data_IF_478260125637
#
_entry.id   IF_478260125637
#
_cell.length_a   1.000
_cell.length_b   1.000
_cell.length_c   1.000
_cell.angle_alpha   90.00
_cell.angle_beta   90.00
_cell.angle_gamma   90.00
#
_symmetry.space_group_name_H-M   'P 1'
#
loop_
_entity.id
_entity.type
_entity.pdbx_description
1 polymer ?
#
# COMPACT_ATOMS: atom_id res chain seq x y z
N UNK A 1 2.58 0.17 -55.56
CA UNK A 1 2.34 1.21 -54.76
C UNK A 1 1.98 0.79 -53.41
N UNK A 2 2.90 0.35 -52.59
CA UNK A 2 3.10 0.09 -51.02
C UNK A 2 2.83 1.50 -50.21
N UNK A 3 1.90 1.31 -49.26
CA UNK A 3 1.19 2.10 -48.65
C UNK A 3 2.19 2.07 -47.39
N UNK A 4 3.10 2.44 -46.87
CA UNK A 4 4.06 2.16 -45.52
C UNK A 4 2.76 3.05 -44.25
N UNK A 5 2.53 2.49 -43.28
CA UNK A 5 1.83 2.86 -42.44
C UNK A 5 2.35 4.00 -41.66
N UNK A 6 1.93 5.31 -41.50
CA UNK A 6 2.40 6.50 -40.59
C UNK A 6 2.62 5.61 -39.37
N UNK A 7 4.03 6.32 -38.85
CA UNK A 7 4.16 6.68 -37.66
C UNK A 7 4.05 7.89 -36.70
N UNK A 8 3.55 7.34 -35.06
CA UNK A 8 3.10 8.62 -34.54
C UNK A 8 4.06 9.03 -34.16
N UNK A 9 4.53 10.31 -34.58
CA UNK A 9 5.34 11.05 -34.09
C UNK A 9 4.83 12.00 -32.93
N UNK A 10 5.49 11.24 -31.41
CA UNK A 10 4.90 11.84 -29.72
C UNK A 10 6.43 13.29 -30.21
N UNK A 11 6.51 14.43 -29.42
CA UNK A 11 6.71 15.53 -29.40
C UNK A 11 7.89 15.30 -28.14
N UNK A 12 9.28 15.64 -28.14
CA UNK A 12 10.06 15.88 -27.18
C UNK A 12 9.70 17.24 -26.17
N UNK A 13 9.21 17.05 -25.26
CA UNK A 13 9.37 17.53 -24.14
C UNK A 13 10.36 17.74 -23.14
N UNK A 14 10.68 18.71 -23.41
CA UNK A 14 11.84 19.14 -22.67
C UNK A 14 11.69 19.75 -21.48
N UNK A 15 12.50 19.52 -20.60
CA UNK A 15 12.45 20.37 -19.23
C UNK A 15 13.50 19.46 -18.27
N UNK A 16 14.97 19.79 -18.54
CA UNK A 16 16.57 19.60 -17.69
C UNK A 16 16.35 20.39 -16.56
N UNK A 17 16.46 19.99 -15.66
CA UNK A 17 16.79 21.01 -14.26
C UNK A 17 17.26 20.10 -13.39
N UNK A 18 18.32 19.01 -13.38
CA UNK A 18 19.09 18.40 -12.19
C UNK A 18 20.51 17.66 -12.67
N UNK A 19 21.22 18.55 -11.64
CA UNK A 19 22.57 17.97 -11.67
C UNK A 19 22.85 16.80 -11.30
N UNK A 20 23.32 15.90 -12.08
CA UNK A 20 23.74 14.91 -11.18
C UNK A 20 25.22 15.15 -11.31
N UNK A 21 26.12 14.92 -10.26
CA UNK A 21 27.24 15.67 -9.76
C UNK A 21 27.98 14.14 -10.15
N UNK A 22 28.56 13.57 -11.02
CA UNK A 22 29.34 12.17 -11.16
C UNK A 22 30.51 12.35 -10.11
N UNK A 23 30.40 11.77 -9.43
CA UNK A 23 31.59 11.57 -8.25
C UNK A 23 32.89 10.91 -9.34
N UNK A 24 33.79 11.39 -10.07
CA UNK A 24 35.24 10.93 -10.18
C UNK A 24 36.04 10.23 -9.12
N UNK A 25 35.40 8.66 -9.65
CA UNK A 25 36.64 7.96 -8.95
C UNK A 25 37.75 7.91 -9.82
N UNK A 26 39.12 8.91 -9.54
CA UNK A 26 40.02 8.26 -10.22
C UNK A 26 40.76 9.60 -9.97
N UNK A 27 41.31 10.09 -8.91
CA UNK A 27 42.59 10.50 -8.95
C UNK A 27 43.58 10.13 -7.65
N UNK A 28 44.78 9.12 -8.21
CA UNK A 28 45.84 8.27 -7.03
C UNK A 28 46.40 9.43 -6.63
N UNK A 29 46.53 9.62 -5.48
CA UNK A 29 48.23 10.20 -4.83
C UNK A 29 49.39 9.96 -5.41
N UNK A 30 50.47 10.90 -5.02
CA UNK A 30 51.26 10.97 -4.50
C UNK A 30 51.40 12.62 -3.36
N UNK A 31 51.87 11.54 -2.06
CA UNK A 31 53.14 12.37 -1.51
C UNK A 31 54.19 13.44 -1.58
N UNK A 32 53.94 14.30 -0.55
CA UNK A 32 55.20 15.01 -0.47
C UNK A 32 55.62 16.38 -0.98
N UNK A 33 55.43 17.15 0.00
CA UNK A 33 55.98 18.70 0.13
C UNK A 33 56.06 19.47 1.31
N UNK A 34 56.72 18.69 2.13
CA UNK A 34 56.94 20.14 3.44
C UNK A 34 57.53 20.91 3.46
N UNK A 35 57.25 21.91 4.29
CA UNK A 35 58.37 22.84 4.52
C UNK A 35 57.58 24.20 4.38
N UNK A 36 57.20 25.07 5.21
CA UNK A 36 57.92 25.60 6.35
C UNK A 36 56.92 26.28 7.19
N UNK A 37 56.58 26.07 8.40
CA UNK A 37 55.58 26.98 9.26
C UNK A 37 55.55 26.73 10.40
N UNK A 38 56.65 27.46 11.08
CA UNK A 38 57.47 27.62 12.54
C UNK A 38 56.38 27.94 13.83
N UNK A 39 56.79 26.65 14.50
CA UNK A 39 56.05 27.02 15.87
C UNK A 39 56.10 27.54 16.41
N UNK A 40 55.76 29.13 16.84
CA UNK A 40 56.19 29.65 18.04
C UNK A 40 55.26 29.44 19.53
N UNK A 41 56.17 28.48 19.96
CA UNK A 41 55.01 27.93 21.19
C UNK A 41 55.72 29.06 22.13
N UNK A 42 54.19 30.02 22.52
CA UNK A 42 55.11 31.06 23.51
C UNK A 42 53.98 30.70 24.78
N UNK A 43 54.60 29.91 26.07
CA UNK A 43 53.75 29.67 27.03
C UNK A 43 53.11 31.42 27.33
N UNK A 44 52.00 31.00 28.43
CA UNK A 44 50.95 32.31 28.34
C UNK A 44 49.62 31.53 29.06
N UNK A 45 49.33 31.58 30.18
CA UNK A 45 48.33 32.22 31.37
C UNK A 45 47.17 31.59 30.39
N UNK A 46 46.64 30.16 31.79
CA UNK A 46 44.49 29.41 31.85
C UNK A 46 43.77 30.53 30.71
N UNK A 47 43.16 30.01 30.23
CA UNK A 47 42.26 30.41 29.72
C UNK A 47 41.04 29.41 28.78
N UNK A 48 39.93 29.75 30.01
CA UNK A 48 39.01 28.91 29.64
C UNK A 48 38.58 28.20 27.94
N UNK A 49 38.24 27.52 27.37
CA UNK A 49 37.29 27.45 26.19
C UNK A 49 36.20 27.94 25.81
N UNK A 50 36.41 29.55 25.18
CA UNK A 50 35.63 30.38 25.09
C UNK A 50 34.25 29.67 24.10
N UNK A 51 33.54 28.49 24.56
CA UNK A 51 32.44 28.09 24.02
C UNK A 51 31.99 29.28 23.34
N UNK A 52 31.69 29.46 21.71
CA UNK A 52 31.08 30.35 20.74
C UNK A 52 29.34 29.81 21.45
N UNK A 53 29.34 30.96 21.86
CA UNK A 53 27.39 31.31 22.45
C UNK A 53 26.65 31.28 21.32
N UNK A 54 27.30 31.05 19.63
CA UNK A 54 26.37 31.77 18.41
C UNK A 54 26.65 30.31 17.33
N UNK A 55 26.67 29.02 18.11
CA UNK A 55 26.27 28.29 17.64
C UNK A 55 24.63 27.71 17.34
N UNK A 56 24.07 28.76 16.97
CA UNK A 56 22.65 28.08 16.41
C UNK A 56 22.31 26.50 16.28
N UNK A 57 22.22 25.82 16.64
CA UNK A 57 21.81 23.91 16.22
C UNK A 57 20.92 24.80 15.10
N UNK A 58 20.78 24.54 14.22
CA UNK A 58 19.65 23.99 12.83
C UNK A 58 19.38 23.22 13.33
N UNK A 59 17.88 23.02 13.90
CA UNK A 59 17.31 22.07 14.68
C UNK A 59 16.26 22.08 12.98
N UNK A 60 16.81 21.48 12.36
CA UNK A 60 16.23 21.07 10.76
C UNK A 60 14.90 20.29 11.50
N UNK A 61 13.82 21.09 11.68
CA UNK A 61 12.45 20.88 11.90
C UNK A 61 12.04 19.60 11.27
N UNK A 62 12.51 18.61 11.84
CA UNK A 62 11.35 17.29 11.18
C UNK A 62 10.21 17.58 10.38
N UNK A 63 9.66 17.80 9.65
CA UNK A 63 8.88 18.82 8.79
C UNK A 63 7.67 17.67 9.77
N UNK A 64 6.94 17.67 10.39
CA UNK A 64 5.94 16.71 10.90
C UNK A 64 5.85 15.72 10.11
N UNK A 65 6.55 14.42 10.75
CA UNK A 65 7.11 13.30 9.71
C UNK A 65 5.21 12.76 9.55
N UNK A 66 4.75 13.09 8.13
CA UNK A 66 3.60 12.37 7.71
C UNK A 66 3.32 11.40 8.17
N UNK A 67 3.01 10.90 8.79
CA UNK A 67 3.13 9.30 9.03
C UNK A 67 2.44 8.50 8.42
N UNK A 68 3.10 7.09 7.85
CA UNK A 68 2.37 6.48 7.14
C UNK A 68 0.82 6.25 7.68
N UNK A 69 0.16 5.72 7.01
CA UNK A 69 -1.48 5.49 7.06
C UNK A 69 -1.92 4.09 6.27
N UNK A 70 -2.46 3.09 7.45
CA UNK A 70 -2.22 1.71 6.88
C UNK A 70 -3.69 2.44 6.00
N UNK A 71 -3.99 1.70 4.66
CA UNK A 71 -5.28 1.40 3.92
C UNK A 71 -6.00 0.37 4.79
N UNK A 72 -7.31 1.22 4.70
CA UNK A 72 -8.80 0.25 5.51
C UNK A 72 -8.93 -0.43 3.56
N UNK A 73 -9.46 -1.65 3.34
CA UNK A 73 -9.90 -2.09 2.09
C UNK A 73 -11.04 -2.95 2.65
N UNK A 74 -12.35 -2.67 1.86
CA UNK A 74 -14.11 -3.69 2.15
C UNK A 74 -14.09 -3.80 0.71
N UNK A 75 -14.34 -5.42 0.63
CA UNK A 75 -15.49 -5.70 -0.25
C UNK A 75 -17.15 -5.51 -0.25
N UNK A 76 -17.28 -5.36 -1.14
CA UNK A 76 -19.18 -5.48 -1.39
C UNK A 76 -19.31 -6.13 -2.48
N UNK A 77 -20.67 -6.30 -2.74
CA UNK A 77 -21.23 -7.03 -4.21
C UNK A 77 -22.55 -5.87 -4.36
N UNK A 78 -22.64 -5.19 -5.49
CA UNK A 78 -23.83 -4.74 -5.87
C UNK A 78 -24.07 -5.31 -7.20
N UNK A 79 -25.19 -5.52 -7.21
CA UNK A 79 -26.30 -6.66 -8.14
C UNK A 79 -27.30 -5.11 -8.91
N UNK A 80 -26.83 -4.14 -9.92
CA UNK A 80 -27.77 -3.30 -10.96
C UNK A 80 -28.61 -3.94 -11.78
N UNK A 81 -28.49 -5.19 -12.00
CA UNK A 81 -29.50 -5.95 -12.91
C UNK A 81 -29.14 -7.35 -12.89
N UNK A 82 -30.51 -8.12 -12.60
CA UNK A 82 -30.69 -9.59 -12.58
C UNK A 82 -28.89 -10.16 -13.07
N UNK A 83 -28.47 -9.90 -14.01
CA UNK A 83 -27.69 -10.91 -15.28
C UNK A 83 -26.02 -10.49 -14.93
N UNK A 84 -26.09 -9.49 -13.91
CA UNK A 84 -25.15 -8.43 -13.84
C UNK A 84 -24.60 -8.30 -12.27
N UNK A 85 -23.20 -8.79 -11.83
CA UNK A 85 -22.92 -8.94 -10.36
C UNK A 85 -21.85 -7.80 -10.71
N UNK A 86 -21.58 -7.15 -9.47
CA UNK A 86 -20.17 -6.00 -9.59
C UNK A 86 -19.63 -6.09 -8.09
N UNK A 87 -18.41 -6.42 -8.48
CA UNK A 87 -17.70 -6.81 -7.12
C UNK A 87 -17.23 -5.22 -6.82
N UNK A 88 -17.49 -4.73 -5.67
CA UNK A 88 -16.36 -3.29 -5.52
C UNK A 88 -15.43 -3.33 -4.66
N UNK A 89 -14.58 -3.20 -4.31
CA UNK A 89 -13.15 -3.14 -3.24
C UNK A 89 -12.95 -1.07 -3.19
N UNK A 90 -13.88 -1.19 -2.07
CA UNK A 90 -13.30 0.15 -1.35
C UNK A 90 -12.23 0.23 -0.90
N UNK A 91 -11.01 0.90 -1.12
CA UNK A 91 -9.80 1.39 -0.48
C UNK A 91 -9.85 3.18 0.17
N UNK A 92 -9.44 3.24 1.48
CA UNK A 92 -9.85 4.45 2.15
C UNK A 92 -8.72 4.50 3.69
N UNK A 93 -8.12 5.58 4.12
CA UNK A 93 -7.70 6.01 4.95
C UNK A 93 -5.85 5.65 5.17
N UNK A 94 -5.71 5.98 3.57
CA UNK A 94 -4.18 5.30 3.20
C UNK A 94 -3.52 6.65 2.95
N UNK A 95 -1.85 6.59 3.48
CA UNK A 95 -1.59 7.65 3.49
C UNK A 95 0.17 7.01 3.23
N UNK A 96 0.81 7.54 2.38
CA UNK A 96 0.53 8.64 1.01
C UNK A 96 0.23 7.85 0.09
N UNK A 97 -0.01 8.77 -1.08
CA UNK A 97 -0.89 8.91 -2.05
C UNK A 97 -0.43 7.35 -2.94
N UNK A 98 0.88 7.48 -3.28
CA UNK A 98 0.97 5.94 -4.22
C UNK A 98 -0.05 4.65 -3.65
N UNK A 99 -0.70 4.33 -4.23
CA UNK A 99 -1.00 2.31 -4.13
C UNK A 99 -1.75 1.96 -5.12
N UNK A 100 -1.47 0.32 -5.10
CA UNK A 100 -1.93 -0.08 -6.23
C UNK A 100 -3.08 -1.22 -5.77
N UNK A 101 -3.99 -1.01 -6.89
CA UNK A 101 -4.95 -2.24 -6.25
C UNK A 101 -5.30 -3.01 -7.61
N UNK A 102 -5.40 -4.79 -7.82
CA UNK A 102 -5.71 -5.53 -8.79
C UNK A 102 -7.02 -6.30 -8.12
N UNK A 103 -7.74 -7.02 -9.32
CA UNK A 103 -8.45 -8.20 -9.07
C UNK A 103 -8.03 -9.40 -9.55
N UNK A 104 -8.03 -10.26 -8.34
CA UNK A 104 -7.48 -11.61 -8.83
C UNK A 104 -8.65 -12.92 -9.07
N UNK A 105 -9.02 -13.43 -10.06
CA UNK A 105 -9.72 -14.07 -10.72
C UNK A 105 -9.12 -15.46 -10.26
N UNK A 106 -9.35 -16.41 -9.77
CA UNK A 106 -8.50 -17.70 -9.11
C UNK A 106 -7.03 -17.96 -8.98
N UNK A 107 -6.73 -16.11 -8.19
CA UNK A 107 -5.37 -16.32 -7.95
C UNK A 107 -4.46 -15.60 -9.18
N UNK A 108 -5.38 -15.21 -10.65
CA UNK A 108 -4.47 -14.97 -11.88
C UNK A 108 -5.58 -13.10 -11.72
N UNK A 109 -4.30 -12.76 -11.72
CA UNK A 109 -4.54 -10.58 -11.90
C UNK A 109 -5.63 -10.61 -13.01
N UNK A 110 -6.63 -9.78 -12.97
CA UNK A 110 -7.22 -9.40 -14.19
C UNK A 110 -6.69 -8.34 -14.94
N UNK A 111 -6.77 -8.15 -16.08
CA UNK A 111 -6.67 -6.93 -16.82
C UNK A 111 -7.17 -5.92 -16.87
N UNK A 112 -6.53 -4.64 -17.00
CA UNK A 112 -7.25 -3.45 -17.39
C UNK A 112 -8.24 -4.02 -18.67
N UNK A 113 -9.52 -3.56 -18.50
CA UNK A 113 -10.38 -3.57 -19.14
C UNK A 113 -11.80 -3.16 -19.11
N UNK A 114 -12.80 -2.91 -19.96
CA UNK A 114 -14.30 -2.75 -20.11
C UNK A 114 -14.83 -3.30 -18.55
N UNK A 115 -14.27 -4.53 -17.77
CA UNK A 115 -15.00 -5.12 -17.06
C UNK A 115 -14.58 -4.78 -15.69
N UNK A 116 -13.54 -4.12 -15.91
CA UNK A 116 -12.90 -3.28 -14.48
C UNK A 116 -12.11 -2.27 -15.10
N UNK A 117 -13.14 -1.05 -13.88
CA UNK A 117 -12.81 -0.05 -13.60
C UNK A 117 -12.36 0.74 -12.13
N UNK A 118 -11.31 1.42 -11.33
CA UNK A 118 -11.14 1.75 -10.91
C UNK A 118 -11.13 2.99 -10.67
N UNK A 119 -11.62 3.89 -9.84
CA UNK A 119 -11.90 5.60 -9.67
C UNK A 119 -10.26 6.03 -9.49
N UNK A 120 -10.01 7.26 -9.90
CA UNK A 120 -8.86 8.36 -9.30
C UNK A 120 -9.00 8.24 -7.91
N UNK A 121 -7.62 8.14 -7.49
CA UNK A 121 -7.28 8.23 -6.07
C UNK A 121 -8.01 9.94 -5.36
N UNK A 122 -8.83 9.74 -4.59
CA UNK A 122 -9.48 10.92 -4.04
C UNK A 122 -8.57 11.21 -2.76
N UNK A 123 -8.56 12.46 -2.42
CA UNK A 123 -8.20 13.50 -0.83
C UNK A 123 -9.63 12.95 -0.29
N UNK A 124 -9.27 13.36 1.17
CA UNK A 124 -10.43 12.84 2.37
C UNK A 124 -9.65 14.34 3.10
N UNK A 125 -11.05 14.66 3.75
CA UNK A 125 -10.39 15.81 4.71
C UNK A 125 -9.39 15.44 5.94
N UNK A 126 -9.39 14.56 6.36
CA UNK A 126 -8.24 13.73 7.65
C UNK A 126 -7.19 13.90 6.99
N UNK A 127 -6.71 14.19 5.60
CA UNK A 127 -5.41 14.60 5.27
C UNK A 127 -4.79 12.63 4.34
N UNK A 128 -5.74 11.75 4.48
CA UNK A 128 -5.50 9.98 4.24
C UNK A 128 -6.47 10.32 2.57
N UNK A 129 -6.16 9.28 1.74
CA UNK A 129 -6.62 9.01 0.93
C UNK A 129 -7.49 7.79 0.37
N UNK A 130 -8.68 7.92 -0.87
CA UNK A 130 -9.32 7.42 -1.04
C UNK A 130 -9.38 6.51 -2.04
N UNK A 131 -10.25 5.59 -3.04
CA UNK A 131 -9.98 5.14 -4.14
C UNK A 131 -11.31 3.53 -3.79
N UNK A 132 -11.92 3.40 -5.26
CA UNK A 132 -13.00 2.59 -5.60
C UNK A 132 -12.34 1.16 -6.63
N UNK A 133 -12.26 0.61 -6.85
CA UNK A 133 -11.84 -0.51 -7.39
C UNK A 133 -13.42 -1.68 -8.02
N UNK A 134 -13.61 -1.59 -9.02
CA UNK A 134 -15.18 -2.12 -9.46
C UNK A 134 -14.37 -3.47 -10.63
N UNK A 135 -15.17 -4.49 -10.33
CA UNK A 135 -14.80 -5.58 -11.32
C UNK A 135 -16.57 -6.18 -11.23
N UNK A 136 -17.13 -6.32 -12.80
CA UNK A 136 -18.29 -7.07 -13.51
C UNK A 136 -17.62 -8.21 -13.91
N UNK A 137 -18.94 -9.03 -12.96
CA UNK A 137 -18.55 -10.79 -13.32
C UNK A 137 -20.15 -11.62 -13.74
N UNK A 138 -20.29 -12.39 -14.03
CA UNK A 138 -21.48 -12.73 -14.32
C UNK A 138 -21.92 -13.33 -12.50
N UNK A 139 -23.31 -13.68 -12.10
CA UNK A 139 -23.75 -14.31 -11.37
C UNK A 139 -23.66 -15.68 -11.26
N UNK A 140 -22.95 -16.19 -10.62
CA UNK A 140 -22.63 -17.81 -10.09
C UNK A 140 -21.70 -18.24 -11.13
N UNK A 141 -21.19 -17.29 -11.17
CA UNK A 141 -19.72 -17.92 -12.47
C UNK A 141 -18.89 -18.94 -12.22
N UNK A 142 -18.82 -19.52 -10.61
CA UNK A 142 -18.14 -20.60 -9.69
C UNK A 142 -16.75 -19.67 -9.54
N UNK A 143 -15.75 -18.84 -9.86
CA UNK A 143 -14.90 -18.48 -9.39
C UNK A 143 -14.85 -17.67 -8.38
N UNK A 144 -13.53 -17.82 -7.88
CA UNK A 144 -13.27 -17.50 -6.61
C UNK A 144 -12.45 -15.64 -6.94
N UNK A 145 -13.04 -14.76 -6.18
CA UNK A 145 -12.28 -13.35 -6.21
C UNK A 145 -11.49 -12.62 -5.74
N UNK A 146 -10.87 -11.88 -5.32
CA UNK A 146 -9.41 -11.38 -3.94
C UNK A 146 -9.60 -10.41 -4.82
N UNK A 147 -9.69 -8.57 -3.88
CA UNK A 147 -8.73 -7.94 -4.11
C UNK A 147 -7.85 -7.73 -3.31
N UNK A 148 -6.50 -7.22 -4.31
CA UNK A 148 -4.80 -7.36 -3.91
C UNK A 148 -4.51 -5.63 -3.70
N UNK A 149 -4.69 -5.52 -2.40
CA UNK A 149 -3.97 -4.21 -2.32
C UNK A 149 -3.00 -4.21 -1.86
N UNK A 150 -1.57 -3.07 -2.68
CA UNK A 150 -0.36 -2.84 -1.92
C UNK A 150 -0.28 -1.37 -2.14
N UNK A 151 0.64 -1.14 -0.65
CA UNK A 151 0.74 0.46 -0.08
C UNK A 151 2.23 0.63 0.16
N UNK A 152 2.93 1.55 0.71
CA UNK A 152 4.19 1.17 1.44
C UNK A 152 3.74 0.81 3.24
N UNK A 153 3.19 1.51 3.31
CA UNK A 153 2.47 1.63 5.24
C UNK A 153 2.13 0.04 5.14
N UNK A 154 1.83 -1.08 4.07
CA UNK A 154 1.48 -2.41 4.19
C UNK A 154 2.61 -2.83 4.72
N UNK A 155 3.94 -2.79 3.97
CA UNK A 155 5.31 -3.40 3.94
C UNK A 155 4.71 -4.75 2.57
N UNK A 156 5.81 -5.55 3.39
CA UNK A 156 5.20 -7.17 2.42
C UNK A 156 3.83 -7.68 3.06
N UNK A 157 2.86 -7.27 3.05
CA UNK A 157 1.63 -7.80 3.34
C UNK A 157 0.89 -7.86 2.79
N UNK A 158 0.04 -9.12 2.02
CA UNK A 158 -0.82 -9.40 1.36
C UNK A 158 -2.39 -9.02 1.79
N UNK A 159 -3.01 -8.35 1.61
CA UNK A 159 -4.36 -8.70 2.33
C UNK A 159 -5.19 -9.11 1.45
N UNK A 160 -5.19 -10.93 1.57
CA UNK A 160 -6.17 -11.68 0.78
C UNK A 160 -7.51 -11.06 1.74
N UNK A 161 -8.71 -10.87 1.30
CA UNK A 161 -9.79 -10.88 2.18
C UNK A 161 -10.78 -12.56 1.63
N UNK A 162 -11.27 -12.99 3.01
CA UNK A 162 -11.54 -14.38 2.61
C UNK A 162 -13.47 -14.10 2.38
N UNK A 163 -13.66 -14.64 1.12
CA UNK A 163 -15.19 -14.59 0.86
C UNK A 163 -15.80 -15.83 1.78
N UNK A 164 -14.87 -16.91 2.06
CA UNK A 164 -15.13 -18.14 2.32
C UNK A 164 -16.85 -18.22 3.82
N UNK A 165 -16.29 -17.02 4.38
CA UNK A 165 -17.03 -17.48 5.53
C UNK A 165 -18.66 -17.31 5.56
N UNK A 166 -19.56 -16.63 4.35
CA UNK A 166 -20.69 -17.00 4.45
C UNK A 166 -21.37 -18.20 4.31
N UNK A 167 -20.83 -19.15 3.63
CA UNK A 167 -21.29 -20.30 3.28
C UNK A 167 -20.91 -21.29 4.90
N UNK A 168 -20.08 -21.20 5.40
CA UNK A 168 -20.00 -21.81 6.80
C UNK A 168 -20.11 -21.99 7.80
N UNK A 169 -21.27 -20.48 8.09
CA UNK A 169 -21.77 -20.05 9.63
C UNK A 169 -23.23 -21.09 9.26
N UNK A 170 -23.72 -21.13 8.32
CA UNK A 170 -24.91 -21.91 8.12
C UNK A 170 -24.76 -23.20 8.10
N UNK A 171 -23.63 -23.98 7.84
CA UNK A 171 -23.61 -25.42 8.56
C UNK A 171 -23.37 -25.47 10.18
N UNK A 172 -22.58 -24.48 10.32
CA UNK A 172 -22.41 -24.70 11.53
C UNK A 172 -23.87 -24.47 12.78
N UNK A 173 -24.82 -23.35 12.10
CA UNK A 173 -25.88 -23.35 12.68
C UNK A 173 -26.85 -24.55 12.61
N UNK A 174 -26.88 -24.95 11.53
CA UNK A 174 -27.56 -26.66 11.47
C UNK A 174 -27.24 -27.49 12.20
N UNK A 175 -25.99 -27.67 12.13
CA UNK A 175 -25.19 -29.00 13.19
C UNK A 175 -25.56 -28.40 14.57
N UNK A 176 -25.34 -28.11 15.27
CA UNK A 176 -25.79 -26.43 16.47
C UNK A 176 -27.45 -26.82 16.94
N UNK A 177 -28.54 -26.51 16.08
CA UNK A 177 -29.32 -26.87 16.06
C UNK A 177 -30.04 -28.34 15.97
N UNK A 178 -29.37 -29.49 15.20
CA UNK A 178 -29.03 -30.71 15.87
C UNK A 178 -28.98 -31.84 16.98
N UNK A 179 -27.72 -30.83 17.32
CA UNK A 179 -27.14 -31.21 18.93
C UNK A 179 -28.17 -31.00 19.78
N UNK A 180 -28.88 -29.96 19.58
CA UNK A 180 -30.04 -29.54 20.76
C UNK A 180 -31.27 -30.43 20.64
N UNK A 181 -31.63 -30.79 19.61
CA UNK A 181 -32.69 -31.22 19.06
C UNK A 181 -32.49 -32.74 19.81
N UNK A 182 -31.02 -33.34 19.60
CA UNK A 182 -31.45 -34.19 20.22
C UNK A 182 -30.75 -34.97 21.80
N UNK A 183 -30.40 -33.69 22.10
CA UNK A 183 -30.28 -33.78 23.27
C UNK A 183 -31.34 -33.73 24.61
N UNK A 184 -32.05 -32.69 24.05
CA UNK A 184 -33.63 -32.51 24.20
C UNK A 184 -34.12 -33.79 24.33
N UNK A 185 -34.55 -34.49 23.24
CA UNK A 185 -35.12 -35.44 23.10
C UNK A 185 -34.31 -36.77 24.22
N UNK A 186 -33.23 -36.61 24.34
CA UNK A 186 -32.76 -38.14 25.20
C UNK A 186 -33.02 -37.39 26.56
N UNK A 187 -32.92 -35.97 26.75
CA UNK A 187 -33.31 -36.12 28.29
C UNK A 187 -34.72 -35.91 28.51
N UNK A 188 -35.51 -35.49 27.49
CA UNK A 188 -37.31 -36.29 27.68
C UNK A 188 -37.27 -37.61 27.97
N UNK A 189 -36.74 -38.26 26.97
CA UNK A 189 -37.17 -39.71 26.97
C UNK A 189 -36.84 -40.14 28.13
N UNK A 190 -35.42 -39.99 28.73
CA UNK A 190 -34.92 -40.12 29.95
C UNK A 190 -35.80 -40.29 31.37
N UNK A 191 -36.67 -38.81 31.16
CA UNK A 191 -37.25 -38.07 32.28
C UNK A 191 -38.59 -39.12 31.98
N UNK A 192 -39.09 -39.50 31.37
CA UNK A 192 -40.34 -40.01 30.65
C UNK A 192 -40.47 -42.00 31.30
N UNK A 193 -39.05 -42.32 30.98
CA UNK A 193 -39.10 -43.58 31.36
C UNK A 193 -38.15 -44.36 32.84
N UNK A 194 -37.95 -42.98 33.67
CA UNK A 194 -37.63 -43.08 35.07
C UNK A 194 -39.04 -42.89 35.83
#
# INVERSE_FOLDING_TARGET
>A
RALLPRFWLWPPSQQDGIWEGRVSQNATAPETLQLLGHMTSRSGEGSRPKIPLRASAIWHKEPLCMSEKLPVATVFTRSPRLDQLLLVCHVTGFYPRPISVAWLRDGQEVPPGPVLNSSPILPKADLTHQLCSVLAVAPRDGHSYVCRVRHQSLGTRRIALDFTHAASTIGIIVAVLLLLATASAGVFWWWKHR
#
